data_IF_783349498665
#
_entry.id   IF_783349498665
#
_cell.length_a   1.000
_cell.length_b   1.000
_cell.length_c   1.000
_cell.angle_alpha   90.00
_cell.angle_beta   90.00
_cell.angle_gamma   90.00
#
_symmetry.space_group_name_H-M   'P 1'
#
loop_
_entity.id
_entity.type
_entity.pdbx_description
1 polymer ?
#
# COMPACT_ATOMS: atom_id res chain seq x y z
N UNK A 1 25.58 -10.59 -37.46
CA UNK A 1 25.50 -9.44 -36.60
C UNK A 1 24.81 -9.47 -35.52
N UNK A 2 24.49 -10.25 -34.29
CA UNK A 2 23.62 -9.78 -33.09
C UNK A 2 22.44 -10.90 -33.07
N UNK A 3 22.30 -11.99 -32.44
CA UNK A 3 21.38 -12.84 -32.26
C UNK A 3 20.79 -12.16 -30.84
N UNK A 4 19.49 -11.56 -31.20
CA UNK A 4 18.46 -10.99 -30.14
C UNK A 4 18.34 -11.95 -29.55
N UNK A 5 18.49 -12.79 -28.30
CA UNK A 5 18.35 -13.72 -26.89
C UNK A 5 16.95 -13.22 -26.62
N UNK A 6 15.72 -13.71 -27.11
CA UNK A 6 14.86 -13.83 -26.97
C UNK A 6 14.69 -13.98 -25.10
N UNK A 7 14.14 -12.40 -24.29
CA UNK A 7 14.18 -12.60 -22.86
C UNK A 7 12.94 -13.40 -22.76
N UNK A 8 13.03 -14.13 -21.68
CA UNK A 8 12.33 -15.71 -21.06
C UNK A 8 11.20 -14.48 -20.45
N UNK A 9 9.96 -13.97 -20.95
CA UNK A 9 8.86 -13.50 -20.09
C UNK A 9 8.19 -14.22 -18.90
N UNK A 10 8.67 -15.23 -18.87
CA UNK A 10 8.75 -15.91 -17.43
C UNK A 10 9.61 -15.61 -16.37
N UNK A 11 11.06 -15.46 -16.67
CA UNK A 11 11.70 -14.56 -15.88
C UNK A 11 11.64 -13.30 -14.99
N UNK A 12 11.06 -12.64 -15.57
CA UNK A 12 10.02 -11.40 -15.21
C UNK A 12 9.16 -11.92 -14.09
N UNK A 13 8.08 -12.67 -14.40
CA UNK A 13 7.07 -13.29 -13.62
C UNK A 13 7.73 -14.18 -12.49
N UNK A 14 8.84 -14.77 -12.15
CA UNK A 14 9.49 -15.64 -11.44
C UNK A 14 10.37 -14.49 -11.12
N UNK A 15 11.15 -14.23 -11.31
CA UNK A 15 11.64 -12.99 -9.86
C UNK A 15 10.69 -12.23 -9.42
N UNK A 16 9.44 -11.93 -9.78
CA UNK A 16 8.08 -11.17 -9.25
C UNK A 16 7.80 -11.90 -7.93
N UNK A 17 7.60 -12.93 -8.14
CA UNK A 17 7.18 -14.28 -7.29
C UNK A 17 8.36 -14.39 -6.18
N UNK A 18 9.26 -14.63 -6.15
CA UNK A 18 10.40 -15.28 -5.57
C UNK A 18 10.72 -13.82 -4.48
N UNK A 19 10.33 -12.68 -4.83
CA UNK A 19 10.80 -11.31 -4.31
C UNK A 19 9.53 -11.66 -3.46
N UNK A 20 8.10 -11.24 -3.46
CA UNK A 20 6.78 -11.26 -3.10
C UNK A 20 7.10 -12.52 -1.88
N UNK A 21 7.22 -13.82 -1.93
CA UNK A 21 7.60 -15.09 -1.27
C UNK A 21 8.94 -14.61 -0.24
N UNK A 22 9.71 -14.09 -0.54
CA UNK A 22 10.71 -13.17 0.29
C UNK A 22 10.01 -12.15 1.46
N UNK A 23 9.23 -11.75 0.92
CA UNK A 23 9.02 -10.43 1.75
C UNK A 23 7.41 -10.83 2.40
N UNK A 24 6.85 -11.87 2.30
CA UNK A 24 5.89 -13.11 3.40
C UNK A 24 6.62 -13.41 3.93
N UNK A 25 7.49 -14.38 3.71
CA UNK A 25 8.50 -15.06 5.01
C UNK A 25 8.90 -14.16 6.31
N UNK A 26 9.54 -12.48 5.65
CA UNK A 26 9.89 -11.65 6.41
C UNK A 26 8.65 -11.29 7.32
N UNK A 27 6.78 -11.44 7.13
CA UNK A 27 6.02 -11.15 7.82
C UNK A 27 5.34 -9.84 7.26
N UNK A 28 5.75 -9.33 6.00
CA UNK A 28 5.39 -7.93 5.31
C UNK A 28 4.45 -8.09 4.50
N UNK A 29 3.64 -7.29 5.07
CA UNK A 29 2.43 -7.54 3.54
C UNK A 29 2.66 -6.31 2.58
N UNK A 30 2.09 -6.85 1.39
CA UNK A 30 2.14 -6.19 0.05
C UNK A 30 1.11 -4.87 0.47
N UNK A 31 1.69 -3.62 0.96
CA UNK A 31 1.21 -2.43 -0.17
C UNK A 31 2.68 -1.75 -0.31
N UNK A 32 2.53 -1.17 -1.26
CA UNK A 32 3.63 -0.62 -1.93
C UNK A 32 4.42 0.40 -1.11
N UNK A 33 5.04 0.12 0.03
CA UNK A 33 5.69 0.65 0.29
C UNK A 33 5.98 0.27 2.60
N UNK A 34 6.93 0.53 3.02
CA UNK A 34 6.91 0.42 4.54
C UNK A 34 6.01 1.26 5.18
N UNK A 35 4.94 0.20 5.74
CA UNK A 35 3.67 1.24 6.45
C UNK A 35 3.86 0.85 7.86
N UNK A 36 3.48 1.50 8.59
CA UNK A 36 3.18 1.28 10.39
C UNK A 36 2.75 -0.05 10.40
N UNK A 37 2.54 -0.78 11.93
CA UNK A 37 1.62 -1.99 12.18
C UNK A 37 0.11 -0.77 12.29
N UNK A 38 -0.11 0.53 13.15
CA UNK A 38 -0.71 1.54 13.19
C UNK A 38 -1.36 1.18 11.41
N UNK A 39 -0.60 1.83 11.03
CA UNK A 39 -1.06 1.67 9.69
C UNK A 39 -1.57 0.97 8.62
N UNK A 40 -1.29 -0.08 8.99
CA UNK A 40 -1.64 -1.73 8.91
C UNK A 40 -2.44 -1.87 9.05
N UNK A 41 -3.15 -1.90 10.64
CA UNK A 41 -4.42 -1.92 10.91
C UNK A 41 -5.43 -0.63 10.45
N UNK A 42 -5.21 0.75 10.30
CA UNK A 42 -6.12 1.68 9.79
C UNK A 42 -6.46 0.36 8.05
N UNK A 43 -5.62 0.27 7.21
CA UNK A 43 -5.79 0.12 6.24
C UNK A 43 -6.38 -1.46 5.95
N UNK A 44 -6.31 -2.16 7.01
CA UNK A 44 -7.19 -3.82 7.50
C UNK A 44 -8.69 -2.77 7.71
N UNK A 45 -8.85 -2.41 8.87
CA UNK A 45 -9.61 -1.57 8.81
C UNK A 45 -10.45 -1.25 7.91
N UNK A 46 -10.25 -0.46 7.18
CA UNK A 46 -10.67 0.41 5.70
C UNK A 46 -11.25 -0.77 4.75
N UNK A 47 -10.46 -1.32 4.18
CA UNK A 47 -10.80 -2.67 3.45
C UNK A 47 -11.60 -3.33 3.60
N UNK A 48 -12.15 -3.93 5.30
CA UNK A 48 -13.07 -4.77 5.62
C UNK A 48 -14.46 -4.41 5.33
N UNK A 49 -14.03 -2.72 5.77
CA UNK A 49 -15.64 -1.97 5.74
C UNK A 49 -15.69 -1.78 4.61
N UNK A 50 -15.32 -1.26 3.65
CA UNK A 50 -15.17 -0.60 2.46
C UNK A 50 -15.78 -1.59 1.04
N UNK A 51 -14.84 -3.11 1.35
CA UNK A 51 -14.86 -4.03 0.51
C UNK A 51 -13.69 -3.34 -0.51
N UNK A 52 -12.72 -2.49 -0.47
CA UNK A 52 -12.06 -1.35 -1.71
C UNK A 52 -10.91 -2.46 -1.98
N UNK A 53 -10.25 -2.69 -2.97
CA UNK A 53 -9.50 -2.85 -3.27
C UNK A 53 -8.12 -2.51 -2.64
N UNK A 54 -7.03 -3.12 -3.27
CA UNK A 54 -5.47 -2.04 -2.73
C UNK A 54 -5.53 -0.64 -3.38
N UNK A 55 -5.52 -0.62 -4.72
CA UNK A 55 -5.65 0.44 -5.31
C UNK A 55 -6.76 1.39 -5.18
N UNK A 56 -7.62 1.31 -5.09
CA UNK A 56 -8.74 1.67 -4.50
C UNK A 56 -8.57 2.69 -3.10
N UNK A 57 -8.04 1.74 -2.03
CA UNK A 57 -7.51 2.43 -1.00
C UNK A 57 -6.52 3.21 -1.02
N UNK A 58 -5.77 3.43 -1.80
CA UNK A 58 -4.79 4.03 -1.83
C UNK A 58 -5.04 5.54 -2.83
N UNK A 59 -5.83 5.15 -3.85
CA UNK A 59 -6.54 5.92 -4.08
C UNK A 59 -6.90 7.09 -3.68
N UNK A 60 -8.06 6.60 -3.03
CA UNK A 60 -8.99 7.24 -2.33
C UNK A 60 -8.42 8.11 -1.32
N UNK A 61 -7.43 7.15 -0.29
CA UNK A 61 -6.84 7.95 0.42
C UNK A 61 -5.86 9.27 -0.13
N UNK A 62 -5.53 9.19 -0.92
CA UNK A 62 -4.56 10.61 -1.41
C UNK A 62 -6.08 11.82 -1.68
N UNK A 63 -6.96 11.01 -2.42
CA UNK A 63 -8.26 11.92 -2.10
C UNK A 63 -9.10 12.99 -1.16
N UNK A 64 -8.98 12.05 -0.02
CA UNK A 64 -9.30 12.27 1.43
C UNK A 64 -8.41 13.08 1.91
N UNK A 65 -6.91 12.94 1.80
CA UNK A 65 -5.86 14.11 2.63
C UNK A 65 -6.06 15.12 1.59
N UNK A 66 -6.11 15.25 0.53
CA UNK A 66 -6.04 16.33 -0.36
C UNK A 66 -7.70 17.38 0.04
N UNK A 67 -8.84 16.53 0.52
CA UNK A 67 -10.06 17.39 1.04
C UNK A 67 -9.52 17.78 2.11
N UNK A 68 -8.80 17.03 3.09
CA UNK A 68 -8.78 17.68 4.54
C UNK A 68 -7.89 18.14 4.66
N UNK A 69 -6.62 18.63 3.80
CA UNK A 69 -5.82 19.71 3.54
C UNK A 69 -7.24 21.03 3.10
N UNK A 70 -7.81 20.95 2.00
CA UNK A 70 -8.34 22.06 1.30
C UNK A 70 -9.31 23.04 2.08
N UNK A 71 -10.32 22.09 3.09
CA UNK A 71 -10.99 21.92 4.33
C UNK A 71 -10.63 22.56 5.54
N UNK A 72 -9.01 22.96 5.61
CA UNK A 72 -8.34 22.81 7.12
C UNK A 72 -8.35 22.40 7.80
N UNK A 73 -8.93 21.08 7.73
CA UNK A 73 -9.04 19.93 8.42
C UNK A 73 -7.61 19.13 9.07
N UNK A 74 -6.89 19.01 8.32
CA UNK A 74 -5.41 17.98 8.07
C UNK A 74 -5.06 17.74 9.76
N UNK A 75 -4.72 19.16 10.72
CA UNK A 75 -4.27 19.49 11.74
C UNK A 75 -5.42 18.36 12.87
N UNK A 76 -6.44 18.80 13.07
CA UNK A 76 -7.54 17.99 13.30
C UNK A 76 -7.65 16.38 13.51
N UNK A 77 -7.16 16.18 12.37
CA UNK A 77 -7.31 14.85 11.96
C UNK A 77 -6.26 14.17 12.28
N UNK A 78 -4.79 14.70 12.11
CA UNK A 78 -3.80 14.50 12.86
C UNK A 78 -3.83 14.21 13.91
N UNK A 79 -4.43 15.00 14.90
CA UNK A 79 -4.64 15.01 16.23
C UNK A 79 -5.49 13.62 16.60
N UNK A 80 -6.42 13.80 16.05
CA UNK A 80 -6.97 12.58 16.53
C UNK A 80 -6.64 11.04 16.16
N UNK A 81 -5.58 11.05 14.90
CA UNK A 81 -4.97 10.10 14.63
C UNK A 81 -3.56 9.73 16.00
N UNK A 82 -2.69 10.62 16.30
CA UNK A 82 -2.04 10.60 18.16
C UNK A 82 -2.69 10.16 18.60
N UNK A 83 -3.89 10.38 19.27
CA UNK A 83 -3.82 10.43 20.16
C UNK A 83 -5.08 8.89 20.33
N UNK A 84 -5.21 8.45 19.35
CA UNK A 84 -6.22 7.26 19.30
C UNK A 84 -4.67 5.77 18.86
N UNK A 85 -3.79 6.40 18.57
CA UNK A 85 -2.75 5.19 18.13
C UNK A 85 -2.64 4.84 17.07
N UNK A 86 -3.25 5.71 15.96
CA UNK A 86 -3.67 5.03 14.62
C UNK A 86 -2.63 5.98 13.60
#
# INVERSE_FOLDING_TARGET
>A
MADKKKQNPSANAEKQRRFRERQKQAGKKLVRGYVTPEAMECYDDIREKTGWSDSEVLSNSLRVIYAAYRCGQIKLLNEWLKNHRR
#
